data_IF_698365848676
#
_entry.id   IF_698365848676
#
_cell.length_a   1.000
_cell.length_b   1.000
_cell.length_c   1.000
_cell.angle_alpha   90.00
_cell.angle_beta   90.00
_cell.angle_gamma   90.00
#
_symmetry.space_group_name_H-M   'P 1'
#
loop_
_entity.id
_entity.type
_entity.pdbx_description
1 polymer ?
#
# COMPACT_ATOMS: atom_id res chain seq x y z
N UNK A 1 -2.99 -9.97 19.32
CA UNK A 1 -3.94 -10.64 18.62
C UNK A 1 -5.15 -9.45 18.21
N UNK A 2 -4.63 -8.84 16.86
CA UNK A 2 -6.07 -7.72 16.27
C UNK A 2 -6.07 -8.59 14.64
N UNK A 3 -5.37 -9.68 14.30
CA UNK A 3 -4.94 -9.80 12.89
C UNK A 3 -6.49 -9.88 12.37
N UNK A 4 -7.50 -10.56 13.50
CA UNK A 4 -9.23 -10.53 12.60
C UNK A 4 -9.67 -9.28 12.60
N UNK A 5 -9.39 -8.18 13.26
CA UNK A 5 -10.12 -6.57 12.66
C UNK A 5 -9.80 -6.58 11.51
N UNK A 6 -8.09 -6.23 11.33
CA UNK A 6 -7.91 -5.16 10.23
C UNK A 6 -8.24 -6.20 8.98
N UNK A 7 -8.10 -7.29 9.02
CA UNK A 7 -8.47 -8.22 7.69
C UNK A 7 -9.92 -7.95 7.38
N UNK A 8 -10.67 -8.03 8.33
CA UNK A 8 -12.06 -7.88 7.78
C UNK A 8 -12.38 -6.64 7.57
N UNK A 9 -11.86 -5.75 8.26
CA UNK A 9 -11.73 -4.12 8.04
C UNK A 9 -11.19 -3.33 6.71
N UNK A 10 -10.20 -4.56 5.65
CA UNK A 10 -9.99 -4.37 4.77
C UNK A 10 -10.34 -4.89 3.92
N UNK A 11 -11.39 -6.24 4.17
CA UNK A 11 -12.52 -6.73 3.45
C UNK A 11 -13.74 -5.56 3.12
N UNK A 12 -14.15 -4.99 4.25
CA UNK A 12 -15.20 -4.07 4.40
C UNK A 12 -14.78 -3.14 3.45
N UNK A 13 -13.79 -2.47 3.41
CA UNK A 13 -13.64 -1.11 2.57
C UNK A 13 -12.92 -1.45 1.05
N UNK A 14 -12.60 -2.93 0.73
CA UNK A 14 -12.36 -3.42 -0.59
C UNK A 14 -13.92 -3.77 -1.30
N UNK A 15 -14.95 -4.07 -0.50
CA UNK A 15 -16.45 -4.28 -0.25
C UNK A 15 -17.58 -2.96 -1.17
N UNK A 16 -16.72 -2.14 -0.19
CA UNK A 16 -17.69 -0.77 -0.28
C UNK A 16 -17.08 0.39 -1.22
N UNK A 17 -15.99 -0.21 -2.08
CA UNK A 17 -15.71 0.34 -2.76
C UNK A 17 -15.41 -0.65 -4.85
N UNK A 18 -16.01 -1.82 -4.47
CA UNK A 18 -16.26 -2.67 -5.40
C UNK A 18 -16.87 -2.56 -6.90
N UNK A 19 -17.65 -1.29 -6.88
CA UNK A 19 -18.06 -0.78 -8.32
C UNK A 19 -16.70 -0.42 -9.06
N UNK A 20 -16.32 -0.20 -8.42
CA UNK A 20 -14.79 0.05 -9.20
C UNK A 20 -14.16 -1.32 -9.87
N UNK A 21 -13.90 -1.58 -10.79
CA UNK A 21 -13.45 -2.77 -11.29
C UNK A 21 -11.84 -3.38 -10.85
N UNK A 22 -11.19 -2.65 -10.47
CA UNK A 22 -9.63 -2.41 -10.13
C UNK A 22 -10.00 -3.23 -8.34
N UNK A 23 -10.69 -2.23 -7.61
CA UNK A 23 -11.03 -2.81 -6.51
C UNK A 23 -11.52 -4.21 -6.17
N UNK A 24 -12.95 -4.72 -6.80
CA UNK A 24 -13.71 -6.23 -7.31
C UNK A 24 -12.47 -6.88 -7.64
N UNK A 25 -11.26 -7.02 -8.30
CA UNK A 25 -10.63 -7.66 -8.55
C UNK A 25 -9.38 -7.80 -7.59
N UNK A 26 -9.37 -7.09 -6.84
CA UNK A 26 -8.39 -7.04 -5.48
C UNK A 26 -9.35 -7.58 -4.68
N UNK A 27 -10.43 -7.57 -4.36
CA UNK A 27 -11.85 -8.06 -3.27
C UNK A 27 -11.99 -9.37 -3.51
N UNK A 28 -12.04 -9.81 -4.86
CA UNK A 28 -11.93 -11.23 -5.01
C UNK A 28 -11.11 -12.16 -4.86
N UNK A 29 -9.39 -11.55 -5.43
CA UNK A 29 -8.47 -12.14 -5.10
C UNK A 29 -8.05 -12.19 -3.16
N UNK A 30 -8.53 -11.38 -2.87
CA UNK A 30 -8.72 -10.67 -1.10
C UNK A 30 -8.96 -12.19 -0.55
N UNK A 31 -10.41 -12.80 -0.72
CA UNK A 31 -11.23 -13.77 -0.66
C UNK A 31 -10.88 -15.05 -0.90
N UNK A 32 -9.69 -14.93 -1.69
CA UNK A 32 -9.53 -16.36 -2.85
C UNK A 32 -10.52 -16.67 -3.53
N UNK A 33 -11.77 -15.75 -4.54
CA UNK A 33 -12.46 -16.33 -5.05
C UNK A 33 -12.27 -15.63 -6.84
N UNK A 34 -10.83 -14.85 -7.02
CA UNK A 34 -10.13 -14.76 -8.65
C UNK A 34 -8.57 -14.15 -7.97
N UNK A 35 -7.84 -13.43 -8.89
CA UNK A 35 -6.60 -12.80 -9.53
C UNK A 35 -6.76 -11.65 -9.81
N UNK A 36 -6.01 -10.82 -8.93
CA UNK A 36 -5.50 -9.44 -9.42
C UNK A 36 -4.46 -9.33 -9.76
N UNK A 37 -4.08 -8.02 -10.53
CA UNK A 37 -2.26 -7.82 -10.95
C UNK A 37 -2.16 -6.42 -10.30
N UNK A 38 -1.02 -6.37 -10.03
CA UNK A 38 0.00 -5.55 -10.25
C UNK A 38 -1.16 -3.50 -10.65
N UNK A 39 -1.64 -3.72 -12.09
CA UNK A 39 -2.44 -2.36 -12.04
C UNK A 39 -3.04 -2.20 -11.35
N UNK A 40 -4.02 -3.48 -10.26
CA UNK A 40 -5.62 -3.62 -10.09
C UNK A 40 -5.33 -2.85 -8.77
N UNK A 41 -3.81 -3.97 -8.15
CA UNK A 41 -3.22 -3.14 -6.71
C UNK A 41 -3.10 -1.68 -6.83
N UNK A 42 -2.21 -1.30 -8.15
CA UNK A 42 -2.17 0.24 -7.72
C UNK A 42 -3.19 0.87 -8.19
N UNK A 43 -3.88 0.73 -9.04
CA UNK A 43 -5.53 1.34 -8.97
C UNK A 43 -6.74 1.40 -7.71
N UNK A 44 -6.48 0.23 -7.27
CA UNK A 44 -7.23 0.34 -5.88
C UNK A 44 -6.77 0.62 -5.09
N UNK A 45 -5.16 1.27 -4.29
CA UNK A 45 -5.28 2.56 -3.99
C UNK A 45 -6.11 4.45 -4.24
N UNK A 46 -5.40 4.18 -5.51
CA UNK A 46 -6.20 5.69 -5.94
C UNK A 46 -7.77 5.69 -5.98
N UNK A 47 -8.60 4.26 -6.10
CA UNK A 47 -10.02 4.08 -6.36
C UNK A 47 -10.33 4.44 -4.63
N UNK A 48 -9.75 4.19 -3.66
CA UNK A 48 -10.16 4.09 -2.37
C UNK A 48 -9.63 5.44 -1.73
N UNK A 49 -9.39 6.31 -2.68
CA UNK A 49 -8.36 7.75 -1.87
C UNK A 49 -7.22 7.69 -1.12
N UNK A 50 -6.68 6.62 -0.96
CA UNK A 50 -5.24 6.11 -0.61
C UNK A 50 -5.71 5.51 0.88
N UNK A 51 -7.11 4.89 1.22
CA UNK A 51 -7.22 4.26 2.29
C UNK A 51 -6.52 2.85 2.29
N UNK A 52 -7.05 2.18 1.11
CA UNK A 52 -5.89 0.87 0.56
C UNK A 52 -4.76 1.58 0.71
N UNK A 53 -3.42 1.43 0.86
CA UNK A 53 -2.11 1.22 1.02
C UNK A 53 -1.76 -0.16 0.13
N UNK A 54 -0.30 -0.23 -0.18
CA UNK A 54 0.28 -1.56 -0.58
C UNK A 54 1.03 -1.70 0.38
N UNK A 55 1.79 -3.23 0.86
CA UNK A 55 3.17 -3.34 1.22
C UNK A 55 3.42 -4.75 0.53
N UNK A 56 4.99 -4.76 0.61
CA UNK A 56 5.74 -5.91 -0.33
C UNK A 56 7.12 -5.95 0.67
N UNK A 57 7.88 -7.01 0.02
CA UNK A 57 9.06 -6.64 0.66
C UNK A 57 10.32 -7.09 -0.31
N UNK A 58 11.19 -6.11 0.16
CA UNK A 58 12.45 -6.14 -0.96
C UNK A 58 13.82 -6.61 0.10
N UNK A 59 14.25 -7.76 0.23
CA UNK A 59 15.07 -8.56 0.58
C UNK A 59 14.97 -8.35 2.27
N UNK A 60 15.28 -7.81 2.89
CA UNK A 60 14.70 -7.52 4.56
C UNK A 60 14.02 -6.43 4.94
N UNK A 61 14.12 -5.78 3.77
CA UNK A 61 13.32 -4.52 3.61
C UNK A 61 11.96 -4.26 3.55
N UNK A 62 10.95 -3.56 4.22
CA UNK A 62 9.13 -4.18 4.39
C UNK A 62 9.59 -2.69 3.61
N UNK A 63 8.17 -2.63 2.16
CA UNK A 63 8.03 -1.29 1.49
C UNK A 63 6.66 -1.37 1.42
N UNK A 64 6.52 0.05 1.67
CA UNK A 64 4.76 0.63 1.79
C UNK A 64 4.94 1.62 0.51
N UNK A 65 3.64 1.09 -0.32
CA UNK A 65 3.24 2.60 -0.48
C UNK A 65 1.72 2.68 -0.58
N UNK A 66 1.72 3.99 -1.32
CA UNK A 66 0.14 4.68 -0.69
C UNK A 66 -0.25 5.95 -2.00
N UNK A 67 -1.68 6.28 -1.98
CA UNK A 67 -2.18 6.93 -2.88
C UNK A 67 -1.89 8.33 -1.73
N UNK A 68 -1.71 9.34 -1.74
CA UNK A 68 -1.70 10.80 -1.04
C UNK A 68 -2.89 11.60 -1.58
N UNK A 69 -3.71 11.16 -2.03
CA UNK A 69 -4.97 12.38 -2.88
C UNK A 69 -4.50 13.27 -4.38
N UNK A 70 -3.01 12.85 -4.56
CA UNK A 70 -2.48 13.39 -5.91
C UNK A 70 -1.44 12.95 -6.71
N UNK A 71 -0.76 11.94 -6.00
CA UNK A 71 0.31 10.94 -6.45
C UNK A 71 0.63 10.14 -5.85
N UNK A 72 1.46 8.56 -5.85
CA UNK A 72 1.92 8.06 -5.05
C UNK A 72 2.80 8.08 -4.34
N UNK A 73 3.12 7.40 -3.27
CA UNK A 73 4.15 7.81 -2.30
C UNK A 73 4.62 6.26 -2.04
N UNK A 74 6.15 5.65 -1.95
CA UNK A 74 6.03 4.86 -1.57
C UNK A 74 7.73 4.74 -0.64
N UNK A 75 8.08 4.07 0.82
CA UNK A 75 8.71 3.96 1.75
C UNK A 75 9.70 2.60 1.47
N UNK A 76 10.50 2.65 2.09
CA UNK A 76 11.24 1.69 2.39
C UNK A 76 12.13 1.63 3.85
N UNK A 77 11.86 0.32 4.55
CA UNK A 77 12.18 0.41 6.32
C UNK A 77 13.03 -0.80 6.32
N UNK A 78 14.12 -0.55 6.33
CA UNK A 78 15.08 -1.96 7.17
C UNK A 78 14.80 -2.27 8.51
N UNK A 79 14.78 -3.20 8.80
CA UNK A 79 15.25 -3.65 10.44
C UNK A 79 16.61 -2.93 10.99
N UNK A 80 16.23 -2.43 12.23
CA UNK A 80 15.01 -2.25 13.11
C UNK A 80 14.40 -1.32 13.23
N UNK A 81 13.54 -0.45 11.92
CA UNK A 81 12.78 0.93 11.91
C UNK A 81 13.75 1.86 11.12
N UNK A 82 14.75 1.67 10.13
CA UNK A 82 15.71 3.17 9.32
C UNK A 82 14.92 2.76 7.99
N UNK A 83 14.25 4.21 7.91
CA UNK A 83 13.63 4.54 6.58
C UNK A 83 15.16 4.81 6.00
N UNK A 84 14.70 4.04 4.48
CA UNK A 84 16.05 3.80 3.74
C UNK A 84 15.90 4.70 2.51
N UNK A 85 14.33 4.64 1.96
CA UNK A 85 14.30 5.44 0.79
C UNK A 85 12.24 6.17 1.00
N UNK A 86 12.32 6.80 0.62
CA UNK A 86 10.91 7.80 0.41
C UNK A 86 10.84 8.76 -0.84
N UNK A 87 10.36 8.30 -1.37
CA UNK A 87 9.71 8.98 -2.93
C UNK A 87 8.36 9.39 -3.10
N UNK A 88 8.21 10.57 -3.91
CA UNK A 88 6.76 10.42 -4.33
C UNK A 88 6.74 9.77 -6.16
N UNK A 89 5.70 9.34 -6.79
CA UNK A 89 5.90 9.28 -8.20
C UNK A 89 4.86 8.94 -8.62
N UNK A 90 4.46 8.50 -9.98
CA UNK A 90 3.70 8.41 -10.90
C UNK A 90 3.09 7.15 -10.66
N UNK A 91 1.94 6.72 -11.59
CA UNK A 91 1.24 5.30 -11.29
C UNK A 91 2.66 4.31 -12.10
N UNK A 92 3.36 4.53 -13.64
CA UNK A 92 4.03 3.72 -13.97
C UNK A 92 5.63 3.18 -13.49
N UNK A 93 5.81 4.78 -13.09
CA UNK A 93 7.15 4.68 -11.93
C UNK A 93 6.86 3.83 -10.83
N UNK A 94 5.76 3.96 -10.22
CA UNK A 94 5.35 2.75 -8.91
C UNK A 94 5.79 1.54 -9.28
N UNK A 95 5.01 1.15 -10.40
CA UNK A 95 4.66 -0.05 -11.26
C UNK A 95 6.38 -0.74 -10.97
N UNK A 96 6.58 0.17 -11.94
CA UNK A 96 8.17 -0.34 -11.96
C UNK A 96 9.27 -0.63 -11.03
N UNK A 97 8.65 0.26 -10.00
CA UNK A 97 9.46 0.55 -8.60
C UNK A 97 8.89 -1.39 -7.79
N UNK A 98 7.69 -1.20 -7.81
CA UNK A 98 7.05 -2.60 -7.29
C UNK A 98 7.53 -3.94 -8.35
N UNK A 99 8.02 -4.26 -9.43
CA UNK A 99 8.11 -4.77 -10.22
C UNK A 99 9.52 -6.04 -9.36
N UNK A 100 9.31 -7.32 -9.64
CA UNK A 100 10.24 -7.97 -8.86
C UNK A 100 10.13 -8.42 -7.40
N UNK A 101 9.21 -6.78 -6.59
CA UNK A 101 9.32 -7.22 -5.39
C UNK A 101 8.16 -8.65 -5.17
N UNK A 102 8.96 -8.79 -3.39
CA UNK A 102 7.99 -10.52 -2.85
C UNK A 102 6.57 -9.70 -2.25
N UNK A 103 5.94 -10.79 -2.05
CA UNK A 103 4.61 -10.41 -1.03
C UNK A 103 4.17 -9.33 -1.51
N UNK A 104 4.08 -8.52 -2.62
CA UNK A 104 3.03 -7.52 -2.68
C UNK A 104 1.24 -7.96 -2.50
N UNK A 105 0.92 -7.25 -1.34
CA UNK A 105 -0.57 -7.06 -0.87
C UNK A 105 -1.15 -5.85 -0.61
N UNK A 106 -2.41 -5.73 -1.07
CA UNK A 106 -3.24 -4.88 0.09
C UNK A 106 -2.83 -4.72 1.67
N UNK A 107 -2.82 -3.70 1.95
CA UNK A 107 -3.29 -3.14 3.43
C UNK A 107 -4.10 -1.88 3.97
N UNK A 108 -4.91 -1.88 5.00
CA UNK A 108 -5.01 -0.36 5.27
C UNK A 108 -4.19 0.79 5.33
N UNK A 109 -4.42 1.52 5.46
CA UNK A 109 -3.77 2.96 5.75
C UNK A 109 -3.14 3.21 6.70
N UNK A 110 -3.46 2.43 8.06
CA UNK A 110 -4.00 2.74 9.46
C UNK A 110 -2.48 2.18 9.95
N UNK A 111 -2.80 0.57 8.83
CA UNK A 111 -1.65 -0.26 9.16
C UNK A 111 -0.08 -0.09 8.99
N UNK A 112 -0.06 1.26 8.27
CA UNK A 112 1.13 1.39 7.60
C UNK A 112 2.32 2.43 8.74
N UNK A 113 3.82 2.34 8.30
CA UNK A 113 4.08 3.52 9.00
C UNK A 113 3.49 5.11 8.82
N UNK A 114 2.91 5.09 7.41
CA UNK A 114 2.50 6.24 6.38
C UNK A 114 1.10 7.48 8.20
N UNK A 115 0.79 5.96 8.72
CA UNK A 115 -0.26 6.40 9.63
C UNK A 115 0.48 6.98 11.08
N UNK A 116 1.83 6.79 11.16
CA UNK A 116 2.64 7.29 12.27
C UNK A 116 2.95 8.70 11.95
N UNK A 117 2.31 9.83 12.83
CA UNK A 117 2.62 11.16 13.18
C UNK A 117 4.50 11.33 13.04
N UNK A 118 5.09 10.26 13.64
CA UNK A 118 6.86 10.33 13.83
C UNK A 118 7.24 10.08 12.70
N UNK A 119 6.82 9.31 12.44
CA UNK A 119 7.52 8.62 10.76
C UNK A 119 7.23 9.86 9.63
N UNK A 120 5.83 10.39 9.64
CA UNK A 120 5.51 11.80 8.45
C UNK A 120 6.70 12.72 9.44
N UNK A 121 6.84 13.17 10.35
CA UNK A 121 7.85 13.97 11.10
C UNK A 121 8.98 14.19 10.94
N UNK A 122 9.26 12.35 10.39
CA UNK A 122 10.94 11.90 9.94
C UNK A 122 11.11 12.13 9.09
N UNK A 123 10.25 11.69 7.80
CA UNK A 123 10.34 12.12 6.37
C UNK A 123 10.31 13.41 6.09
N UNK A 124 9.51 14.77 6.41
CA UNK A 124 9.92 15.81 6.41
C UNK A 124 11.42 16.37 6.51
N UNK A 125 12.09 15.42 7.19
CA UNK A 125 13.57 16.01 7.56
C UNK A 125 14.47 15.51 6.35
N UNK A 126 13.70 14.63 5.67
CA UNK A 126 14.74 13.86 5.00
C UNK A 126 14.71 14.80 3.67
N UNK A 127 13.88 16.07 3.62
CA UNK A 127 13.24 17.24 2.68
C UNK A 127 14.21 18.43 2.80
N UNK A 128 14.54 19.25 2.06
CA UNK A 128 14.69 20.79 2.54
C UNK A 128 13.49 21.36 1.96
#
# INVERSE_FOLDING_TARGET
MSTGSSDEDLRETLLEHSDHRAVRNVFQAHVGGGEADLTDLLETMRATDGVVALVAQDGAADVYARWNGTRFEHLSVWPPWTITNYDHTDRADLERFLDGKANVRPTLHDATPFASPTTVGSLQRFWP
#
